data_IF_572473775493
#
_entry.id   IF_572473775493
#
_cell.length_a   1.000
_cell.length_b   1.000
_cell.length_c   1.000
_cell.angle_alpha   90.00
_cell.angle_beta   90.00
_cell.angle_gamma   90.00
#
_symmetry.space_group_name_H-M   'P 1'
#
loop_
_entity.id
_entity.type
_entity.pdbx_description
1 polymer ?
#
# COMPACT_ATOMS: atom_id res chain seq x y z
N UNK A 1 -46.90 30.58 55.34
CA UNK A 1 -45.36 30.87 54.84
C UNK A 1 -44.97 29.70 54.32
N UNK A 2 -45.49 29.45 52.88
CA UNK A 2 -44.08 27.80 52.99
C UNK A 2 -43.82 28.34 50.71
N UNK A 3 -42.55 28.74 51.62
CA UNK A 3 -41.82 28.87 49.90
C UNK A 3 -41.47 27.95 49.26
N UNK A 4 -41.60 27.05 48.27
CA UNK A 4 -41.03 25.89 47.51
C UNK A 4 -40.30 26.38 46.65
N UNK A 5 -39.17 26.30 46.95
CA UNK A 5 -38.07 26.19 46.14
C UNK A 5 -38.03 25.21 44.99
N UNK A 6 -38.63 25.43 43.79
CA UNK A 6 -38.22 24.41 42.55
C UNK A 6 -36.75 24.36 42.25
N UNK A 7 -36.15 23.13 42.99
CA UNK A 7 -35.16 23.33 41.69
C UNK A 7 -34.53 22.60 40.65
N UNK A 8 -34.68 23.28 39.48
CA UNK A 8 -34.53 22.83 38.37
C UNK A 8 -33.29 22.04 38.03
N UNK A 9 -33.09 20.72 37.66
CA UNK A 9 -31.78 20.32 37.24
C UNK A 9 -31.90 20.05 36.15
N UNK A 10 -30.93 21.01 35.28
CA UNK A 10 -31.18 20.86 33.88
C UNK A 10 -30.07 19.62 34.03
N UNK A 11 -30.29 18.76 32.99
CA UNK A 11 -29.87 17.62 32.87
C UNK A 11 -28.87 17.82 31.41
N UNK A 12 -27.81 18.38 30.97
CA UNK A 12 -27.00 18.37 29.92
C UNK A 12 -26.23 16.86 29.59
N UNK A 13 -27.36 16.44 28.23
CA UNK A 13 -26.66 15.09 27.45
C UNK A 13 -25.95 15.73 26.36
N UNK A 14 -24.69 15.34 26.80
CA UNK A 14 -23.54 15.36 25.99
C UNK A 14 -23.33 13.81 25.39
N UNK A 15 -23.62 14.71 23.58
CA UNK A 15 -23.68 13.46 22.98
C UNK A 15 -22.24 13.50 22.24
N UNK A 16 -21.69 12.55 23.04
CA UNK A 16 -20.01 12.08 22.65
C UNK A 16 -20.35 11.51 20.61
N UNK A 17 -20.05 12.51 20.04
CA UNK A 17 -19.43 11.99 18.46
C UNK A 17 -18.67 11.11 18.77
N UNK A 18 -18.75 9.61 18.76
CA UNK A 18 -17.66 8.55 18.29
C UNK A 18 -17.22 8.48 17.30
N UNK A 19 -16.54 9.65 16.67
CA UNK A 19 -15.93 9.27 15.38
C UNK A 19 -15.31 7.89 15.06
N UNK A 20 -16.05 6.88 14.75
CA UNK A 20 -15.14 5.63 14.27
C UNK A 20 -13.95 6.01 13.42
N UNK A 21 -12.96 5.33 13.99
CA UNK A 21 -11.76 5.36 13.18
C UNK A 21 -11.76 5.44 11.81
N UNK A 22 -11.41 5.39 10.63
CA UNK A 22 -11.33 4.87 9.14
C UNK A 22 -10.64 3.39 9.20
N UNK A 23 -12.01 2.97 9.27
CA UNK A 23 -11.53 1.21 8.60
C UNK A 23 -10.09 1.11 8.22
N UNK A 24 -9.12 0.85 8.09
CA UNK A 24 -7.75 0.92 7.21
C UNK A 24 -7.84 -0.15 6.35
N UNK A 25 -8.76 -0.25 5.20
CA UNK A 25 -9.33 -1.06 4.19
C UNK A 25 -8.05 -1.56 4.13
N UNK A 26 -7.52 -2.65 4.33
CA UNK A 26 -6.41 -3.64 4.03
C UNK A 26 -6.30 -4.13 2.61
N UNK A 27 -5.50 -3.19 1.57
CA UNK A 27 -5.32 -3.36 0.48
C UNK A 27 -4.79 -5.00 0.56
N UNK A 28 -5.07 -5.09 -0.93
CA UNK A 28 -4.75 -6.76 -1.30
C UNK A 28 -3.77 -6.55 -1.79
N UNK A 29 -2.94 -5.63 -1.84
CA UNK A 29 -1.51 -5.42 -1.72
C UNK A 29 -0.75 -5.46 -1.17
N UNK A 30 -1.09 -5.27 0.67
CA UNK A 30 -0.65 -5.71 1.59
C UNK A 30 0.69 -6.64 1.87
N UNK A 31 0.39 -7.78 1.40
CA UNK A 31 0.91 -9.15 1.18
C UNK A 31 2.51 -8.95 0.16
N UNK A 32 2.15 -7.81 -0.07
CA UNK A 32 3.76 -7.23 -1.45
C UNK A 32 4.90 -7.15 0.07
N UNK A 33 5.59 -7.78 0.29
CA UNK A 33 6.37 -7.51 1.21
C UNK A 33 7.74 -6.55 0.82
N UNK A 34 7.57 -5.24 1.73
CA UNK A 34 8.93 -3.89 1.51
C UNK A 34 9.74 -4.10 2.42
N UNK A 35 11.25 -3.43 1.82
CA UNK A 35 12.28 -3.84 2.43
C UNK A 35 12.17 -2.87 3.77
N UNK A 36 12.84 -2.95 4.99
CA UNK A 36 12.37 -2.01 5.66
C UNK A 36 13.55 -0.36 5.92
N UNK A 37 12.72 0.07 6.47
CA UNK A 37 13.38 1.78 6.27
C UNK A 37 12.98 2.51 5.25
N UNK A 38 11.81 1.98 4.40
CA UNK A 38 10.75 2.71 3.52
C UNK A 38 9.53 3.38 4.33
N UNK A 39 9.27 4.57 3.97
CA UNK A 39 7.55 5.01 4.36
C UNK A 39 6.83 5.02 3.60
N UNK A 40 5.40 4.79 3.95
CA UNK A 40 4.79 5.25 2.50
C UNK A 40 4.42 6.43 2.61
N UNK A 41 3.81 7.08 1.22
CA UNK A 41 3.16 8.11 1.05
C UNK A 41 2.16 8.06 0.42
N UNK A 42 0.98 7.80 1.53
CA UNK A 42 -0.42 7.82 0.72
C UNK A 42 -0.70 8.54 0.06
N UNK A 43 -0.34 10.10 0.17
CA UNK A 43 -1.24 11.16 -0.72
C UNK A 43 -0.85 10.92 -2.31
N UNK A 44 0.37 10.12 -2.68
CA UNK A 44 0.53 9.78 -4.05
C UNK A 44 0.20 8.61 -4.33
N UNK A 45 -0.33 7.68 -3.62
CA UNK A 45 -0.74 6.23 -3.87
C UNK A 45 -1.74 6.41 -3.93
N UNK A 46 -2.09 5.24 -5.05
CA UNK A 46 -3.54 4.98 -5.75
C UNK A 46 -4.37 3.49 -5.66
N UNK A 47 -4.92 3.16 -5.30
CA UNK A 47 -5.35 1.69 -5.59
C UNK A 47 -6.61 2.09 -6.17
N UNK A 48 -6.77 0.79 -7.68
CA UNK A 48 -7.64 0.55 -8.20
C UNK A 48 -8.14 -0.44 -8.30
N UNK A 49 -9.83 -0.58 -8.00
CA UNK A 49 -10.64 -2.23 -8.08
C UNK A 49 -11.58 -1.88 -8.99
N UNK A 50 -11.17 -2.85 -10.15
CA UNK A 50 -12.27 -3.51 -10.98
C UNK A 50 -12.99 -4.96 -10.70
N UNK A 51 -14.51 -5.45 -11.09
CA UNK A 51 -14.67 -7.21 -10.81
C UNK A 51 -13.45 -7.71 -11.40
N UNK A 52 -12.70 -7.52 -12.16
CA UNK A 52 -11.66 -8.25 -13.48
C UNK A 52 -10.11 -7.89 -13.14
N UNK A 53 -10.00 -6.93 -12.16
CA UNK A 53 -8.47 -6.71 -12.67
C UNK A 53 -8.57 -5.78 -10.68
N UNK A 54 -7.53 -6.08 -10.56
CA UNK A 54 -7.28 -4.70 -9.43
C UNK A 54 -5.56 -4.60 -9.92
N UNK A 55 -5.11 -3.14 -9.45
CA UNK A 55 -4.04 -2.45 -9.79
C UNK A 55 -3.63 -1.56 -8.22
N UNK A 56 -2.51 -1.05 -8.09
CA UNK A 56 -2.22 -0.49 -7.53
C UNK A 56 -1.19 0.63 -7.90
N UNK A 57 -0.76 1.53 -7.68
CA UNK A 57 0.50 2.19 -7.60
C UNK A 57 0.62 3.05 -6.00
N UNK A 58 1.92 2.27 -5.34
CA UNK A 58 2.15 2.62 -4.25
C UNK A 58 3.51 3.33 -4.41
N UNK A 59 3.59 4.46 -3.35
CA UNK A 59 4.82 5.51 -3.43
C UNK A 59 5.62 5.12 -1.87
N UNK A 60 6.95 4.98 -1.57
CA UNK A 60 7.26 4.70 -0.58
C UNK A 60 8.66 5.49 -0.80
N UNK A 61 9.26 6.33 0.14
CA UNK A 61 10.33 7.14 0.64
C UNK A 61 11.51 6.71 1.52
N UNK A 62 12.39 6.44 1.69
CA UNK A 62 13.31 6.25 2.52
C UNK A 62 14.90 6.82 2.17
N UNK A 63 15.80 6.75 3.26
CA UNK A 63 17.14 7.14 2.98
C UNK A 63 17.85 5.97 3.06
N UNK A 64 17.82 5.30 1.52
CA UNK A 64 18.56 4.12 1.85
C UNK A 64 19.03 4.02 0.10
N UNK A 65 20.77 4.13 0.33
CA UNK A 65 21.26 3.95 -1.16
C UNK A 65 20.71 2.83 -1.96
N UNK A 66 20.09 3.46 -3.30
CA UNK A 66 19.02 2.78 -4.40
C UNK A 66 20.04 1.65 -4.98
N UNK A 67 21.01 0.81 -5.16
CA UNK A 67 21.81 -0.26 -5.38
C UNK A 67 21.13 -0.95 -4.46
N UNK A 68 21.50 -0.65 -3.06
CA UNK A 68 21.46 -1.77 -2.10
C UNK A 68 19.81 -1.89 -1.51
N UNK A 69 19.11 -1.24 -1.93
CA UNK A 69 17.27 -0.81 -1.92
C UNK A 69 17.30 -1.92 -2.86
N UNK A 70 17.62 -2.17 -4.10
CA UNK A 70 17.47 -2.90 -5.37
C UNK A 70 17.70 -4.35 -5.11
N UNK A 71 19.04 -4.23 -3.97
CA UNK A 71 18.82 -6.44 -3.73
C UNK A 71 18.33 -6.31 -2.62
N UNK A 72 17.71 -5.47 -1.83
CA UNK A 72 17.07 -5.96 -0.66
C UNK A 72 15.76 -6.00 -1.08
N UNK A 73 14.78 -5.60 -2.04
CA UNK A 73 13.87 -5.70 -2.76
C UNK A 73 13.97 -6.99 -3.52
N UNK A 74 15.09 -7.74 -4.49
CA UNK A 74 14.65 -8.69 -5.03
C UNK A 74 15.07 -9.53 -4.00
N UNK A 75 15.66 -10.17 -2.86
CA UNK A 75 15.76 -10.97 -1.97
C UNK A 75 14.74 -10.86 -1.35
N UNK A 76 14.00 -9.76 -1.00
CA UNK A 76 12.93 -10.20 -0.20
C UNK A 76 12.03 -10.49 -0.81
N UNK A 77 11.54 -9.95 -2.34
CA UNK A 77 10.19 -10.60 -3.35
C UNK A 77 10.61 -12.08 -3.12
N UNK A 78 12.23 -12.49 -3.89
CA UNK A 78 12.24 -14.14 -4.23
C UNK A 78 12.23 -14.93 -3.20
N UNK A 79 12.30 -14.41 -2.08
CA UNK A 79 11.97 -15.41 -0.23
C UNK A 79 10.72 -15.14 -0.22
N UNK A 80 9.48 -14.66 -0.98
CA UNK A 80 8.18 -14.52 -0.82
C UNK A 80 7.67 -14.84 -1.95
N UNK A 81 8.31 -15.40 -2.82
CA UNK A 81 7.59 -17.02 -4.04
C UNK A 81 7.51 -15.56 -5.37
N UNK A 82 7.97 -14.56 -5.13
CA UNK A 82 8.31 -13.65 -6.59
C UNK A 82 8.99 -13.93 -7.51
N UNK A 83 9.05 -14.37 -8.82
CA UNK A 83 9.92 -14.59 -9.67
C UNK A 83 10.23 -13.25 -10.19
N UNK A 84 11.40 -12.61 -10.45
CA UNK A 84 12.56 -11.79 -10.63
C UNK A 84 12.43 -11.92 -12.46
N UNK A 85 12.09 -11.16 -13.36
CA UNK A 85 11.82 -11.15 -14.95
C UNK A 85 12.90 -10.69 -15.09
N UNK A 86 13.08 -9.01 -14.81
CA UNK A 86 13.67 -8.47 -15.22
C UNK A 86 14.44 -7.20 -14.71
N UNK A 87 15.50 -6.52 -14.98
CA UNK A 87 15.62 -5.42 -14.14
C UNK A 87 16.69 -4.32 -15.43
N UNK A 88 16.36 -3.28 -15.57
CA UNK A 88 16.83 -2.09 -16.03
C UNK A 88 17.03 -1.02 -15.48
N UNK A 89 18.16 -0.37 -15.93
CA UNK A 89 18.72 1.10 -15.10
C UNK A 89 19.45 1.57 -15.97
N UNK A 90 18.31 2.86 -15.49
CA UNK A 90 18.76 4.37 -16.89
C UNK A 90 19.27 5.12 -15.79
N UNK A 91 20.64 6.19 -16.43
CA UNK A 91 21.27 7.41 -15.88
C UNK A 91 19.76 8.33 -15.34
N UNK A 92 18.61 8.40 -16.05
CA UNK A 92 17.70 9.29 -15.77
C UNK A 92 16.42 9.23 -14.98
N UNK A 93 16.29 7.81 -14.76
CA UNK A 93 15.54 7.26 -14.39
C UNK A 93 14.93 6.34 -13.27
N UNK A 94 16.48 5.58 -12.87
CA UNK A 94 16.73 5.32 -11.95
C UNK A 94 16.65 3.84 -12.48
N UNK A 95 16.38 2.41 -11.42
CA UNK A 95 16.33 0.89 -11.67
C UNK A 95 15.16 0.75 -11.72
N UNK A 96 14.25 0.48 -12.79
CA UNK A 96 13.38 -0.85 -12.47
C UNK A 96 13.09 -2.27 -12.80
N UNK A 97 12.55 -2.84 -11.62
CA UNK A 97 12.91 -4.34 -11.53
C UNK A 97 11.33 -5.06 -11.84
N UNK A 98 10.97 -5.92 -12.48
CA UNK A 98 9.85 -6.50 -12.90
C UNK A 98 9.65 -8.35 -11.97
N UNK A 99 8.41 -8.14 -11.53
CA UNK A 99 8.37 -9.66 -11.29
C UNK A 99 7.29 -9.88 -11.26
N UNK A 100 6.89 -11.52 -11.11
CA UNK A 100 5.72 -12.29 -11.47
C UNK A 100 5.55 -12.93 -10.49
N UNK A 101 4.24 -13.37 -9.96
CA UNK A 101 3.73 -14.44 -9.06
C UNK A 101 2.24 -14.85 -9.21
N UNK A 102 1.85 -16.10 -9.55
CA UNK A 102 0.55 -16.68 -9.71
C UNK A 102 -0.49 -15.53 -10.59
N UNK A 103 0.18 -15.11 -11.76
CA UNK A 103 -0.59 -14.12 -12.74
C UNK A 103 -0.86 -13.05 -11.94
N UNK A 104 0.41 -11.79 -10.66
CA UNK A 104 0.00 -11.17 -10.60
C UNK A 104 1.37 -10.71 -11.05
N UNK A 105 1.38 -9.36 -11.63
CA UNK A 105 2.36 -8.38 -12.09
C UNK A 105 2.98 -7.22 -10.79
N UNK A 106 4.41 -6.65 -10.37
CA UNK A 106 5.03 -6.36 -9.63
C UNK A 106 5.81 -5.53 -10.49
N UNK A 107 6.07 -4.01 -10.78
CA UNK A 107 6.91 -3.57 -10.86
C UNK A 107 7.70 -2.35 -9.38
N UNK A 108 8.78 -2.45 -9.75
CA UNK A 108 9.40 -1.80 -8.41
C UNK A 108 10.75 -0.35 -9.33
N UNK A 109 9.91 0.76 -9.27
CA UNK A 109 11.35 1.72 -9.86
C UNK A 109 11.57 2.09 -8.35
N UNK A 110 12.78 2.18 -8.92
CA UNK A 110 13.76 2.62 -7.51
C UNK A 110 14.64 3.91 -7.93
N UNK A 111 14.10 5.68 -7.52
CA UNK A 111 15.46 6.51 -8.24
C UNK A 111 15.41 7.31 -7.37
N UNK A 112 16.56 8.24 -7.40
CA UNK A 112 16.84 9.46 -5.93
C UNK A 112 16.06 10.84 -6.77
N UNK A 113 15.49 11.39 -5.61
CA UNK A 113 15.05 12.95 -5.28
C UNK A 113 15.62 13.77 -4.67
N UNK A 114 16.25 14.53 -4.36
CA UNK A 114 16.54 15.49 -3.51
C UNK A 114 17.48 14.36 -2.33
N UNK A 115 16.65 14.48 -1.04
CA UNK A 115 17.63 14.26 -0.14
C UNK A 115 17.09 12.47 -0.20
N UNK A 116 16.16 12.37 -0.84
CA UNK A 116 15.37 10.75 -0.83
C UNK A 116 15.31 9.71 -1.78
N UNK A 117 15.80 8.56 -1.46
CA UNK A 117 14.95 7.32 -2.35
C UNK A 117 13.43 7.39 -2.28
N UNK A 118 13.00 7.13 -3.45
CA UNK A 118 11.82 6.65 -3.90
C UNK A 118 11.72 5.48 -4.41
N UNK A 119 10.60 5.14 -4.19
CA UNK A 119 10.26 3.47 -4.81
C UNK A 119 8.50 3.90 -4.94
N UNK A 120 8.10 3.75 -6.79
CA UNK A 120 6.96 3.55 -6.82
C UNK A 120 7.31 1.62 -7.30
N UNK A 121 6.18 1.62 -6.59
CA UNK A 121 5.23 -0.10 -6.51
C UNK A 121 3.96 -0.12 -7.64
N UNK A 122 4.18 -0.81 -8.85
CA UNK A 122 2.71 -0.55 -9.58
C UNK A 122 2.22 -2.35 -9.37
N UNK A 123 1.49 -2.65 -8.82
CA UNK A 123 1.11 -4.29 -9.15
C UNK A 123 -0.15 -4.15 -9.85
N UNK A 124 -0.59 -5.22 -10.26
CA UNK A 124 -1.50 -5.57 -10.91
C UNK A 124 -2.22 -6.91 -11.00
N UNK A 125 -3.61 -7.23 -10.16
CA UNK A 125 -3.67 -8.56 -10.17
C UNK A 125 -5.06 -9.00 -11.22
N UNK A 126 -4.92 -10.24 -11.72
CA UNK A 126 -6.48 -10.62 -12.49
C UNK A 126 -6.89 -11.45 -10.78
N UNK A 127 -8.66 -10.67 -10.94
CA UNK A 127 -9.32 -11.13 -10.56
C UNK A 127 -10.49 -11.99 -11.01
N UNK A 128 -10.37 -13.74 -11.01
CA UNK A 128 -11.19 -14.09 -11.74
C UNK A 128 -10.04 -15.67 -12.89
N UNK A 129 -9.54 -15.62 -12.46
CA UNK A 129 -8.95 -16.47 -13.18
C UNK A 129 -8.62 -18.52 -12.83
N UNK A 130 -9.32 -18.23 -11.24
CA UNK A 130 -9.33 -19.25 -10.76
C UNK A 130 -10.49 -20.48 -10.56
N UNK A 131 -11.02 -19.69 -11.53
CA UNK A 131 -12.88 -20.27 -11.63
C UNK A 131 -13.36 -21.09 -12.71
N UNK A 132 -12.16 -20.53 -14.38
CA UNK A 132 -12.41 -20.94 -15.38
C UNK A 132 -12.26 -22.95 -15.57
N UNK A 133 -10.82 -22.71 -14.48
CA UNK A 133 -10.00 -24.08 -14.86
C UNK A 133 -10.78 -25.13 -14.26
N UNK A 134 -12.15 -25.24 -13.25
CA UNK A 134 -12.90 -26.25 -12.83
C UNK A 134 -14.57 -26.82 -13.75
N UNK A 135 -13.93 -26.26 -14.98
CA UNK A 135 -15.01 -26.84 -15.98
C UNK A 135 -14.45 -27.22 -17.45
N UNK A 136 -14.02 -28.04 -17.32
CA UNK A 136 -13.55 -29.01 -18.87
C UNK A 136 -13.56 -30.23 -17.87
#
# INVERSE_FOLDING_TARGET
MRRFLALSVTVLALTACASTPPKVQRSEFEDIPVPKGLAVDLNRSTIIESPTVKAARIFYKGRIEPDSLGVAFRTTLEANGWKHLSSTTSSDKGTTQVYEKQGSSLQVLIYESWYYTWVEMSATRMVGSASAQLRQ
#
